data_IF_901863765268
#
_entry.id   IF_901863765268
#
_cell.length_a   1.000
_cell.length_b   1.000
_cell.length_c   1.000
_cell.angle_alpha   90.00
_cell.angle_beta   90.00
_cell.angle_gamma   90.00
#
_symmetry.space_group_name_H-M   'P 1'
#
loop_
_entity.id
_entity.type
_entity.pdbx_description
1 polymer ?
#
# COMPACT_ATOMS: atom_id res chain seq x y z
N UNK A 1 14.43 -6.00 9.87
CA UNK A 1 14.83 -6.01 7.81
C UNK A 1 13.46 -5.10 7.41
N UNK A 2 13.55 -4.31 6.35
CA UNK A 2 12.69 -3.82 5.18
C UNK A 2 11.64 -4.31 4.90
N UNK A 3 10.56 -3.89 5.67
CA UNK A 3 9.14 -4.41 5.22
C UNK A 3 8.30 -4.18 3.93
N UNK A 4 8.11 -5.27 2.95
CA UNK A 4 7.84 -4.96 1.72
C UNK A 4 6.41 -5.15 1.40
N UNK A 5 5.22 -4.61 1.04
CA UNK A 5 4.08 -5.05 0.86
C UNK A 5 3.54 -4.91 -0.78
N UNK A 6 3.08 -5.84 -0.93
CA UNK A 6 2.48 -6.55 -2.54
C UNK A 6 1.02 -6.36 -2.44
N UNK A 7 0.08 -6.54 -3.29
CA UNK A 7 -1.25 -6.69 -3.17
C UNK A 7 -1.75 -7.96 -2.97
N UNK A 8 -1.16 -9.33 -3.81
CA UNK A 8 -1.30 -10.38 -3.61
C UNK A 8 -0.37 -11.20 -2.80
N UNK A 9 -0.55 -12.40 -2.52
CA UNK A 9 0.06 -13.65 -2.04
C UNK A 9 1.00 -14.29 -3.03
N UNK A 10 0.47 -14.43 -4.19
CA UNK A 10 1.12 -15.25 -5.29
C UNK A 10 2.55 -14.37 -5.59
N UNK A 11 2.12 -13.29 -5.63
CA UNK A 11 3.81 -11.89 -5.53
C UNK A 11 4.49 -11.89 -4.06
N UNK A 12 3.90 -12.26 -3.33
CA UNK A 12 4.61 -12.04 -2.06
C UNK A 12 5.49 -13.21 -1.62
N UNK A 13 4.58 -14.46 -2.42
CA UNK A 13 5.67 -15.48 -2.62
C UNK A 13 6.44 -15.44 -3.40
N UNK A 14 6.73 -15.15 -4.57
CA UNK A 14 7.76 -15.05 -5.48
C UNK A 14 8.70 -13.79 -5.58
N UNK A 15 8.10 -13.02 -5.00
CA UNK A 15 9.33 -11.50 -4.89
C UNK A 15 10.20 -11.93 -3.47
N UNK A 16 9.74 -12.26 -2.05
CA UNK A 16 10.49 -13.42 -1.49
C UNK A 16 11.55 -14.20 -1.58
N UNK A 17 11.47 -15.00 -3.13
CA UNK A 17 12.33 -15.78 -3.40
C UNK A 17 13.11 -14.88 -3.87
N UNK A 18 13.00 -13.90 -4.93
CA UNK A 18 14.18 -12.69 -5.46
C UNK A 18 14.50 -12.12 -4.35
N UNK A 19 13.96 -11.51 -3.45
CA UNK A 19 14.65 -10.58 -2.20
C UNK A 19 15.31 -11.50 -0.83
N UNK A 20 15.39 -12.70 -0.61
CA UNK A 20 15.87 -13.25 0.41
C UNK A 20 15.17 -13.15 0.89
N UNK A 21 16.42 -13.63 2.59
CA UNK A 21 16.05 -13.12 4.11
C UNK A 21 16.18 -11.84 4.89
N UNK A 22 16.51 -11.05 3.52
CA UNK A 22 16.79 -9.93 3.96
C UNK A 22 15.62 -8.65 3.62
N UNK A 23 14.58 -9.26 3.73
CA UNK A 23 13.26 -8.33 3.43
C UNK A 23 12.26 -9.64 4.09
N UNK A 24 10.97 -8.65 5.19
CA UNK A 24 9.63 -9.14 5.04
C UNK A 24 8.60 -8.72 4.18
N UNK A 25 8.37 -10.12 3.31
CA UNK A 25 7.00 -9.57 2.21
C UNK A 25 5.96 -10.07 2.65
N UNK A 26 5.23 -9.21 2.61
CA UNK A 26 3.58 -9.55 3.38
C UNK A 26 2.56 -8.64 2.03
N UNK A 27 1.19 -9.48 2.08
CA UNK A 27 0.62 -9.22 0.99
C UNK A 27 -0.74 -8.29 2.06
N UNK A 28 -1.06 -7.34 1.01
CA UNK A 28 -2.68 -6.99 1.74
C UNK A 28 -3.66 -7.43 1.43
N UNK A 29 -3.57 -8.28 0.38
CA UNK A 29 -4.69 -9.18 -0.25
C UNK A 29 -5.84 -8.05 -0.85
N UNK A 30 -5.49 -7.03 -1.77
CA UNK A 30 -6.01 -5.79 -2.28
C UNK A 30 -5.97 -4.55 -1.63
N UNK A 31 -7.39 -4.24 -1.65
CA UNK A 31 -7.64 -3.10 -0.90
C UNK A 31 -7.82 -3.01 0.26
N UNK A 32 -7.33 -2.28 1.62
CA UNK A 32 -7.55 -2.26 2.97
C UNK A 32 -8.44 -1.38 3.45
N UNK A 33 -9.00 -0.31 2.48
CA UNK A 33 -10.30 0.66 2.90
C UNK A 33 -11.01 0.24 2.53
N UNK A 34 -12.03 0.81 2.23
CA UNK A 34 -13.52 1.57 1.02
C UNK A 34 -13.84 2.38 1.49
N UNK A 35 -15.06 3.03 0.95
CA UNK A 35 -16.09 3.41 1.05
C UNK A 35 -17.36 2.73 1.84
N UNK A 36 -17.67 2.80 3.38
CA UNK A 36 -19.11 2.60 3.83
C UNK A 36 -20.06 2.84 2.76
N UNK A 37 -21.15 1.80 2.90
CA UNK A 37 -21.77 1.69 2.16
C UNK A 37 -22.79 2.15 2.61
N UNK A 38 -23.07 3.52 3.04
CA UNK A 38 -24.25 4.21 3.52
C UNK A 38 -24.10 6.06 2.65
N UNK A 39 -25.09 6.62 3.10
CA UNK A 39 -25.54 7.87 2.46
C UNK A 39 -24.67 8.81 3.05
N UNK A 40 -23.89 9.81 2.38
CA UNK A 40 -22.49 10.54 2.93
C UNK A 40 -21.40 9.84 3.17
N UNK A 41 -20.92 8.78 2.56
CA UNK A 41 -19.82 8.68 2.57
C UNK A 41 -18.71 9.27 1.24
N UNK A 42 -19.36 10.11 0.53
CA UNK A 42 -18.71 11.33 -0.11
C UNK A 42 -19.48 12.72 -0.14
N UNK A 43 -19.01 13.73 0.88
CA UNK A 43 -19.07 15.12 0.77
C UNK A 43 -19.13 15.94 0.05
N UNK A 44 -19.90 16.50 -0.96
CA UNK A 44 -20.22 17.24 -1.94
C UNK A 44 -19.73 18.40 -1.87
N UNK A 45 -20.46 18.85 -0.60
CA UNK A 45 -20.25 20.02 -0.10
C UNK A 45 -18.66 20.84 0.66
N UNK A 46 -18.21 19.94 0.97
CA UNK A 46 -16.86 19.21 1.40
C UNK A 46 -15.46 19.07 0.37
N UNK A 47 -15.65 19.71 -0.77
CA UNK A 47 -14.47 19.60 -1.55
C UNK A 47 -14.48 17.82 -1.94
N UNK A 48 -15.58 17.07 -1.94
CA UNK A 48 -15.78 15.80 -2.16
C UNK A 48 -15.31 15.06 -1.56
N UNK A 49 -15.04 15.21 0.04
CA UNK A 49 -14.56 14.74 1.09
C UNK A 49 -14.87 13.52 1.57
N UNK A 50 -14.04 12.53 1.61
CA UNK A 50 -14.64 11.00 1.35
C UNK A 50 -14.23 10.02 3.21
N UNK A 51 -15.48 9.40 3.46
CA UNK A 51 -15.25 8.78 4.51
C UNK A 51 -14.79 7.46 4.20
N UNK A 52 -13.50 6.76 4.99
CA UNK A 52 -12.84 5.50 4.57
C UNK A 52 -13.14 4.73 5.85
N UNK A 53 -13.44 3.33 5.61
CA UNK A 53 -12.93 2.35 6.63
C UNK A 53 -12.30 1.32 6.52
N UNK A 54 -12.03 0.54 7.28
CA UNK A 54 -10.79 0.04 7.34
C UNK A 54 -11.70 -1.75 6.88
N UNK A 55 -11.78 -2.72 5.79
CA UNK A 55 -12.32 -3.75 5.48
C UNK A 55 -12.23 -4.71 6.89
N UNK A 56 -12.97 -5.30 7.24
CA UNK A 56 -13.11 -6.41 8.51
C UNK A 56 -12.12 -7.75 8.29
N UNK A 57 -12.02 -8.18 7.25
CA UNK A 57 -10.92 -9.04 6.45
C UNK A 57 -9.77 -8.47 6.75
N UNK A 58 -9.37 -6.79 6.56
CA UNK A 58 -8.04 -6.43 6.67
C UNK A 58 -7.31 -6.24 7.31
N UNK A 59 -8.47 -6.07 8.37
CA UNK A 59 -7.73 -5.78 10.24
C UNK A 59 -6.42 -6.92 9.92
N UNK A 60 -6.62 -7.99 9.96
CA UNK A 60 -5.43 -8.87 10.56
C UNK A 60 -4.34 -8.44 9.30
N UNK A 61 -4.51 -8.11 8.36
CA UNK A 61 -3.24 -7.74 7.26
C UNK A 61 -2.53 -6.67 7.88
N UNK A 62 -3.63 -5.58 8.08
CA UNK A 62 -3.07 -4.31 8.85
C UNK A 62 -2.41 -4.65 9.94
N UNK A 63 -2.76 -5.22 10.80
CA UNK A 63 -2.34 -5.59 11.99
C UNK A 63 -0.68 -6.54 12.10
N UNK A 64 -0.58 -7.32 10.82
CA UNK A 64 0.38 -8.12 10.82
C UNK A 64 1.57 -7.33 9.84
N UNK A 65 1.21 -6.24 9.21
CA UNK A 65 1.99 -5.00 8.70
C UNK A 65 3.07 -3.96 9.93
N UNK A 66 1.80 -3.57 10.68
CA UNK A 66 2.09 -3.33 11.76
C UNK A 66 3.08 -3.90 12.61
N UNK A 67 2.87 -5.27 13.12
CA UNK A 67 3.80 -6.20 13.97
C UNK A 67 5.05 -6.36 13.43
N UNK A 68 5.24 -6.51 11.97
CA UNK A 68 6.66 -6.28 11.21
C UNK A 68 7.17 -4.88 11.26
N UNK A 69 6.66 -3.95 11.39
CA UNK A 69 7.21 -2.74 11.37
C UNK A 69 7.74 -2.54 12.96
N UNK A 70 7.63 -2.80 13.88
CA UNK A 70 7.63 -2.90 15.41
C UNK A 70 9.17 -2.95 15.06
N UNK A 71 9.82 -3.97 14.29
CA UNK A 71 11.35 -3.77 14.87
C UNK A 71 11.93 -3.66 13.12
N UNK A 72 11.30 -2.66 12.46
CA UNK A 72 11.89 -1.83 11.49
C UNK A 72 11.60 -0.93 10.92
N UNK A 73 12.44 0.26 10.71
CA UNK A 73 11.94 1.62 10.11
C UNK A 73 11.85 1.81 8.46
N UNK A 74 10.95 0.66 7.58
CA UNK A 74 11.10 0.81 6.84
C UNK A 74 10.56 0.34 6.43
N UNK A 75 9.28 0.62 5.32
CA UNK A 75 8.16 0.24 4.48
C UNK A 75 8.24 0.22 2.92
N UNK A 76 8.27 -0.50 2.44
CA UNK A 76 8.48 -0.44 0.91
C UNK A 76 7.03 -0.97 0.27
N UNK A 77 6.29 0.04 -0.36
CA UNK A 77 5.16 -0.57 -1.51
C UNK A 77 5.62 -0.95 -2.73
N UNK A 78 5.07 -1.96 -3.12
CA UNK A 78 5.77 -2.59 -4.10
C UNK A 78 3.98 -3.39 -5.01
N UNK A 79 2.86 -2.92 -5.13
CA UNK A 79 1.86 -2.81 -5.52
C UNK A 79 1.88 -2.65 -7.39
N UNK A 80 1.15 -3.04 -8.11
CA UNK A 80 1.37 -2.92 -8.90
C UNK A 80 1.55 -1.46 -9.83
N UNK A 81 1.96 -1.08 -11.21
CA UNK A 81 2.26 -0.14 -11.54
C UNK A 81 0.92 0.70 -12.31
N UNK A 82 0.03 0.81 -11.55
CA UNK A 82 -1.24 1.13 -12.28
C UNK A 82 -1.78 2.45 -11.12
N UNK A 83 -3.03 2.91 -11.81
CA UNK A 83 -3.69 3.59 -10.68
C UNK A 83 -4.53 2.73 -9.67
N UNK A 84 -4.74 1.57 -9.58
CA UNK A 84 -4.95 0.82 -8.55
C UNK A 84 -3.97 0.61 -7.54
N UNK A 85 -3.10 0.28 -7.77
CA UNK A 85 -1.85 -0.43 -6.88
C UNK A 85 -1.49 1.21 -5.99
N UNK A 86 -1.15 2.48 -7.01
CA UNK A 86 -1.25 3.69 -6.38
C UNK A 86 -2.39 4.27 -5.61
N UNK A 87 -3.54 3.21 -5.53
CA UNK A 87 -4.71 4.17 -4.42
C UNK A 87 -4.21 3.11 -3.11
N UNK A 88 -4.33 1.80 -3.46
CA UNK A 88 -4.03 0.34 -2.43
C UNK A 88 -2.49 1.14 -1.88
N UNK A 89 -1.95 1.50 -2.30
CA UNK A 89 -0.31 2.19 -1.63
C UNK A 89 -0.52 3.55 -0.56
N UNK A 90 -1.62 4.07 -1.25
CA UNK A 90 -2.28 5.25 -0.76
C UNK A 90 -3.00 4.89 0.62
N UNK A 91 -3.76 3.85 0.20
CA UNK A 91 -4.52 3.49 1.43
C UNK A 91 -4.28 3.00 2.14
N UNK A 92 -2.86 2.11 2.44
CA UNK A 92 -1.93 1.32 2.96
C UNK A 92 -0.98 2.49 3.85
N UNK A 93 -0.68 3.60 2.84
CA UNK A 93 -0.01 4.21 4.14
C UNK A 93 -0.90 4.84 5.08
N UNK A 94 -2.25 5.25 5.13
CA UNK A 94 -3.18 5.71 5.90
C UNK A 94 -3.49 5.23 6.50
N UNK A 95 -4.15 4.06 6.51
CA UNK A 95 -4.08 2.59 7.47
C UNK A 95 -3.15 2.65 8.40
N UNK A 96 -2.31 2.84 7.96
CA UNK A 96 -0.87 2.49 8.69
C UNK A 96 -0.34 3.77 9.56
N UNK A 97 -0.98 4.71 9.20
CA UNK A 97 -0.26 6.28 9.73
C UNK A 97 0.51 6.70 11.43
N UNK A 98 -0.53 5.74 12.07
CA UNK A 98 -0.05 5.41 13.56
C UNK A 98 1.40 4.88 13.57
N UNK A 99 1.41 3.84 12.56
CA UNK A 99 2.54 3.01 13.18
C UNK A 99 3.79 4.17 12.20
N UNK A 100 3.53 4.54 11.45
CA UNK A 100 4.03 5.36 10.56
C UNK A 100 4.83 6.61 11.06
N UNK A 101 3.98 7.12 11.78
CA UNK A 101 4.35 8.30 12.67
C UNK A 101 5.66 8.46 13.81
N UNK A 102 6.86 7.45 13.42
CA UNK A 102 8.12 7.03 14.27
C UNK A 102 9.12 7.40 13.71
N UNK A 103 9.79 7.99 14.86
CA UNK A 103 11.23 9.11 13.91
C UNK A 103 11.87 7.56 13.39
N UNK A 104 12.13 8.30 11.85
CA UNK A 104 13.31 7.43 11.68
C UNK A 104 12.61 6.74 10.63
N UNK A 105 11.41 6.46 10.38
CA UNK A 105 10.22 5.51 9.59
C UNK A 105 10.46 6.20 7.76
N UNK A 106 10.99 5.34 7.07
CA UNK A 106 11.11 5.65 5.70
C UNK A 106 9.69 4.84 5.17
N UNK A 107 8.95 5.62 4.52
CA UNK A 107 8.11 5.11 3.34
C UNK A 107 8.21 5.38 2.08
N UNK A 108 8.62 3.79 1.09
CA UNK A 108 8.79 4.23 -0.50
C UNK A 108 8.21 3.39 -0.94
N UNK A 109 8.19 3.59 -2.36
CA UNK A 109 7.10 2.93 -3.92
C UNK A 109 7.78 2.79 -4.55
N UNK A 110 7.83 1.20 -4.88
CA UNK A 110 8.61 0.33 -5.78
C UNK A 110 7.58 0.04 -7.09
N UNK A 111 7.97 0.08 -8.27
CA UNK A 111 6.96 -0.15 -9.32
C UNK A 111 7.68 -1.11 -10.67
N UNK A 112 7.55 -2.36 -10.73
CA UNK A 112 7.54 -2.93 -12.24
C UNK A 112 6.94 -3.73 -12.81
N UNK A 113 7.33 -3.76 -14.51
CA UNK A 113 6.43 -3.92 -15.08
C UNK A 113 6.47 -5.45 -15.26
N UNK A 114 7.34 -6.36 -14.87
CA UNK A 114 7.16 -7.86 -14.93
C UNK A 114 8.13 -8.59 -13.37
N UNK A 115 7.37 -9.53 -13.41
CA UNK A 115 7.89 -10.38 -11.78
C UNK A 115 9.23 -11.15 -12.19
N UNK A 116 10.21 -10.35 -12.22
CA UNK A 116 11.27 -11.26 -12.79
C UNK A 116 12.24 -10.68 -11.50
N UNK A 117 13.07 -11.56 -11.59
CA UNK A 117 14.27 -11.34 -10.36
C UNK A 117 15.13 -9.71 -11.05
N UNK A 118 15.60 -9.39 -11.61
CA UNK A 118 16.23 -8.17 -11.84
C UNK A 118 15.19 -7.27 -12.22
N UNK A 119 13.96 -7.19 -12.67
CA UNK A 119 13.17 -6.15 -12.61
C UNK A 119 12.46 -5.65 -11.25
N UNK A 120 12.45 -7.08 -10.17
CA UNK A 120 12.38 -6.43 -8.63
C UNK A 120 13.44 -6.20 -8.18
N UNK A 121 14.65 -6.56 -8.09
CA UNK A 121 15.88 -6.02 -7.67
C UNK A 121 16.40 -4.50 -8.18
N UNK A 122 15.41 -4.11 -9.71
CA UNK A 122 16.48 -3.60 -9.79
C UNK A 122 15.40 -1.95 -9.12
N UNK A 123 13.99 -2.47 -9.46
CA UNK A 123 13.23 -1.32 -8.56
C UNK A 123 13.86 -0.89 -7.13
N UNK A 124 13.47 -2.33 -6.36
CA UNK A 124 14.56 -1.85 -4.97
C UNK A 124 15.49 -0.56 -4.80
N UNK A 125 16.62 -0.46 -5.99
CA UNK A 125 17.25 0.56 -5.95
C UNK A 125 17.37 1.75 -6.05
N UNK A 126 15.55 1.96 -6.95
CA UNK A 126 15.09 3.00 -7.33
C UNK A 126 13.90 3.63 -6.75
N UNK A 127 14.17 3.51 -5.57
CA UNK A 127 12.46 3.69 -4.40
C UNK A 127 11.82 5.28 -5.44
N UNK A 128 10.34 5.04 -4.96
CA UNK A 128 10.15 6.78 -5.53
C UNK A 128 9.29 7.37 -4.27
N UNK A 129 8.05 7.73 -4.16
CA UNK A 129 7.15 7.93 -3.35
C UNK A 129 5.76 7.77 -4.13
N UNK A 130 5.24 7.76 -3.27
CA UNK A 130 3.23 7.66 -3.94
C UNK A 130 2.83 8.84 -4.85
N UNK A 131 2.69 8.66 -6.12
CA UNK A 131 2.11 9.71 -6.95
C UNK A 131 0.91 10.08 -6.61
N UNK A 132 0.53 11.01 -6.36
CA UNK A 132 -0.25 12.09 -5.39
C UNK A 132 -1.80 11.81 -6.67
N UNK A 133 -0.84 12.56 -7.99
CA UNK A 133 -1.71 12.74 -9.25
C UNK A 133 -2.44 11.44 -9.56
N UNK A 134 -1.70 10.37 -9.33
CA UNK A 134 -2.35 8.93 -9.88
C UNK A 134 -3.55 8.30 -8.73
N UNK A 135 -3.22 8.56 -7.28
CA UNK A 135 -4.32 8.74 -6.61
C UNK A 135 -5.39 9.69 -6.57
N UNK A 136 -5.04 11.23 -6.72
CA UNK A 136 -6.59 12.00 -7.18
C UNK A 136 -7.29 11.43 -8.22
N UNK A 137 -6.67 10.83 -9.33
CA UNK A 137 -7.02 10.35 -10.45
C UNK A 137 -8.14 8.65 -9.91
N UNK A 138 -7.80 8.31 -8.94
CA UNK A 138 -8.46 6.78 -8.48
C UNK A 138 -9.67 8.01 -7.50
N UNK A 139 -9.33 8.73 -6.92
CA UNK A 139 -10.35 9.33 -5.69
C UNK A 139 -11.58 9.64 -6.79
N UNK A 140 -10.94 10.54 -7.85
CA UNK A 140 -12.03 11.21 -8.55
C UNK A 140 -13.08 9.99 -9.09
N UNK A 141 -12.44 8.90 -9.77
CA UNK A 141 -13.37 8.04 -9.96
C UNK A 141 -14.65 7.55 -8.97
N UNK A 142 -13.71 7.05 -7.83
CA UNK A 142 -14.78 6.67 -7.30
C UNK A 142 -15.84 7.67 -5.85
N UNK A 143 -15.38 8.98 -6.50
CA UNK A 143 -16.47 10.01 -6.25
C UNK A 143 -17.61 10.16 -7.06
N UNK A 144 -17.49 9.48 -8.37
CA UNK A 144 -18.47 9.41 -9.36
C UNK A 144 -19.60 7.87 -9.19
N UNK A 145 -19.22 7.45 -8.77
CA UNK A 145 -19.96 5.79 -8.53
C UNK A 145 -20.62 6.09 -6.83
#
# INVERSE_FOLDING_TARGET
MPVVVVESPAKAKTINKYLGSNYTVLASYGHVRDLPPKDGSVDTENDFAMTWEVAADSRKHIKAITEALKTDDELILATDPDREGEAISWHLQEALAGSLKRKGMKVSRVTFNAITKSAVTGAMKNPRQVDVPLVGAHLARRALV
#
